data_IF_743545005960
#
_entry.id   IF_743545005960
#
_cell.length_a   1.000
_cell.length_b   1.000
_cell.length_c   1.000
_cell.angle_alpha   90.00
_cell.angle_beta   90.00
_cell.angle_gamma   90.00
#
_symmetry.space_group_name_H-M   'P 1'
#
loop_
_entity.id
_entity.type
_entity.pdbx_description
1 polymer ?
#
# COMPACT_ATOMS: atom_id res chain seq x y z
N UNK A 1 -11.56 -17.27 25.51
CA UNK A 1 -12.06 -17.61 24.29
C UNK A 1 -11.19 -16.11 24.25
N UNK A 2 -10.18 -16.05 23.72
CA UNK A 2 -9.41 -14.76 22.71
C UNK A 2 -9.97 -13.82 21.66
N UNK A 3 -10.94 -13.14 21.73
CA UNK A 3 -11.55 -12.50 20.73
C UNK A 3 -10.68 -11.15 20.49
N UNK A 4 -10.05 -12.00 19.41
CA UNK A 4 -9.08 -11.34 18.48
C UNK A 4 -9.79 -10.21 17.28
N UNK A 5 -9.23 -8.62 18.00
CA UNK A 5 -9.82 -7.74 16.74
C UNK A 5 -9.70 -7.87 15.41
N UNK A 6 -10.47 -8.16 14.27
CA UNK A 6 -10.07 -8.23 12.81
C UNK A 6 -9.56 -6.75 12.34
N UNK A 7 -8.54 -6.53 11.48
CA UNK A 7 -8.21 -4.99 11.42
C UNK A 7 -8.12 -5.33 10.03
N UNK A 8 -7.90 -4.36 9.10
CA UNK A 8 -7.59 -4.30 7.60
C UNK A 8 -6.30 -3.68 7.33
N UNK A 9 -5.75 -4.34 6.49
CA UNK A 9 -4.42 -3.52 5.98
C UNK A 9 -4.50 -2.20 5.38
N UNK A 10 -3.98 -1.13 5.92
CA UNK A 10 -3.99 0.09 4.81
C UNK A 10 -3.37 0.16 3.59
N UNK A 11 -3.05 -1.19 3.47
CA UNK A 11 -2.04 -1.26 1.77
C UNK A 11 -2.80 -2.02 0.85
N UNK A 12 -2.96 -3.41 1.18
CA UNK A 12 -3.93 -4.42 0.61
C UNK A 12 -5.21 -4.44 0.91
N UNK A 13 -6.17 -3.75 1.94
CA UNK A 13 -7.09 -4.23 2.41
C UNK A 13 -7.32 -5.31 2.98
N UNK A 14 -6.35 -6.31 2.94
CA UNK A 14 -6.57 -7.55 3.69
C UNK A 14 -7.21 -7.44 5.44
N UNK A 15 -8.28 -8.43 5.53
CA UNK A 15 -7.94 -8.76 6.69
C UNK A 15 -7.24 -9.04 7.00
N UNK A 16 -6.80 -9.11 8.45
CA UNK A 16 -6.26 -9.78 9.16
C UNK A 16 -5.97 -10.36 10.77
N UNK A 17 -5.93 -11.07 11.47
CA UNK A 17 -6.10 -11.16 12.74
C UNK A 17 -5.32 -10.21 13.70
N UNK A 18 -5.69 -9.33 14.50
CA UNK A 18 -4.80 -8.58 15.45
C UNK A 18 -4.60 -9.18 16.96
N UNK A 19 -3.50 -10.11 17.21
CA UNK A 19 -3.00 -10.42 18.32
C UNK A 19 -2.37 -9.36 19.36
N UNK A 20 -2.48 -8.35 18.90
CA UNK A 20 -1.69 -7.14 19.78
C UNK A 20 -2.78 -6.37 21.14
N UNK A 21 -2.32 -6.65 22.06
CA UNK A 21 -3.30 -5.39 23.19
C UNK A 21 -3.15 -4.30 23.28
N UNK A 22 -1.84 -4.18 22.28
CA UNK A 22 -1.57 -2.63 22.78
C UNK A 22 -1.51 -1.45 21.71
N UNK A 23 -1.06 -1.99 20.38
CA UNK A 23 -0.95 -1.13 19.29
C UNK A 23 -1.67 -2.20 18.44
N UNK A 24 -2.68 -2.05 17.76
CA UNK A 24 -3.32 -2.70 16.50
C UNK A 24 -2.11 -2.98 15.42
N UNK A 25 -2.25 -4.06 14.67
CA UNK A 25 -1.10 -3.69 13.73
C UNK A 25 -2.19 -3.49 12.35
N UNK A 26 -0.83 -2.71 11.39
CA UNK A 26 -1.26 -1.68 10.59
C UNK A 26 -1.77 -2.74 9.21
N UNK A 27 -0.52 -3.63 9.37
CA UNK A 27 0.31 -3.81 8.14
C UNK A 27 -0.45 -5.47 8.51
N UNK A 28 -0.48 -6.01 7.38
CA UNK A 28 -0.61 -7.68 7.08
C UNK A 28 0.59 -8.71 6.76
N UNK A 29 1.71 -8.19 6.31
CA UNK A 29 2.53 -8.57 5.88
C UNK A 29 3.82 -7.47 6.08
N UNK A 30 5.14 -7.52 6.58
CA UNK A 30 6.61 -6.96 5.62
C UNK A 30 6.56 -6.37 4.63
N UNK A 31 6.07 -7.09 3.52
CA UNK A 31 6.18 -6.60 1.82
C UNK A 31 5.12 -5.52 2.27
N UNK A 32 3.93 -5.50 3.07
CA UNK A 32 2.91 -4.33 2.54
C UNK A 32 3.94 -3.10 3.62
N UNK A 33 4.35 -3.01 4.59
CA UNK A 33 5.38 -2.29 6.02
C UNK A 33 5.98 -1.36 4.72
N UNK A 34 7.00 -2.28 4.05
CA UNK A 34 7.66 -2.05 3.34
C UNK A 34 7.31 -1.02 1.81
N UNK A 35 6.71 -1.54 1.30
CA UNK A 35 5.77 -0.68 0.25
C UNK A 35 5.35 0.65 0.67
N UNK A 36 4.24 0.58 2.00
CA UNK A 36 3.96 1.92 2.49
C UNK A 36 5.27 3.14 3.14
N UNK A 37 6.46 2.51 3.75
CA UNK A 37 7.73 3.14 3.69
C UNK A 37 7.94 3.69 2.62
N UNK A 38 8.16 2.60 1.51
CA UNK A 38 8.52 3.36 -0.56
C UNK A 38 8.17 4.25 -0.46
N UNK A 39 6.32 4.08 -0.42
CA UNK A 39 5.51 5.45 -1.07
C UNK A 39 6.11 6.74 -0.15
N UNK A 40 5.87 6.39 1.48
CA UNK A 40 6.29 7.72 1.76
C UNK A 40 7.50 8.27 1.59
N UNK A 41 8.91 7.68 1.15
CA UNK A 41 10.13 7.86 0.76
C UNK A 41 10.02 8.46 -0.82
N UNK A 42 9.23 7.78 -1.75
CA UNK A 42 8.75 8.22 -3.04
C UNK A 42 8.37 9.42 -3.23
N UNK A 43 7.12 9.84 -2.22
CA UNK A 43 6.37 11.22 -1.88
C UNK A 43 7.20 12.39 -1.58
N UNK A 44 7.93 12.12 -0.68
CA UNK A 44 9.01 13.44 0.17
C UNK A 44 10.43 13.61 -1.27
N UNK A 45 10.33 12.58 -1.69
CA UNK A 45 11.46 12.97 -2.84
C UNK A 45 11.30 13.58 -3.90
N UNK A 46 9.92 13.37 -4.29
CA UNK A 46 9.29 14.26 -5.61
C UNK A 46 8.87 15.04 -5.22
N UNK A 47 8.59 15.33 -4.25
CA UNK A 47 8.57 17.15 -4.03
C UNK A 47 9.55 18.09 -3.60
N UNK A 48 10.92 17.62 -3.97
CA UNK A 48 11.88 18.20 -3.72
C UNK A 48 12.76 18.34 -5.14
N UNK A 49 12.09 17.61 -5.93
CA UNK A 49 12.65 17.67 -7.57
C UNK A 49 11.75 18.95 -8.40
N UNK A 50 12.43 19.71 -8.93
CA UNK A 50 11.33 20.79 -9.82
C UNK A 50 11.66 20.08 -11.18
N UNK A 51 10.46 19.66 -11.92
CA UNK A 51 10.35 19.07 -12.66
C UNK A 51 10.16 19.92 -14.13
N UNK A 52 10.93 20.22 -14.89
CA UNK A 52 10.13 20.65 -15.83
C UNK A 52 8.83 20.14 -16.87
N UNK A 53 7.72 21.09 -17.71
CA UNK A 53 6.95 20.31 -17.66
C UNK A 53 6.78 18.79 -18.70
N UNK A 54 7.60 18.75 -19.53
CA UNK A 54 7.78 17.13 -20.21
C UNK A 54 8.31 16.63 -19.31
N UNK A 55 8.94 16.65 -18.32
CA UNK A 55 9.71 15.31 -17.50
C UNK A 55 8.37 15.21 -16.71
N UNK A 56 7.33 16.22 -15.92
CA UNK A 56 6.38 16.17 -15.39
C UNK A 56 5.21 15.00 -16.08
N UNK A 57 5.18 15.26 -17.10
CA UNK A 57 3.87 14.36 -18.12
C UNK A 57 4.72 12.98 -18.37
N UNK A 58 5.88 12.83 -18.67
CA UNK A 58 6.99 11.44 -18.65
C UNK A 58 6.22 10.83 -17.50
N UNK A 59 6.71 11.76 -16.55
CA UNK A 59 6.69 10.85 -14.58
C UNK A 59 5.43 9.91 -15.09
N UNK A 60 3.90 11.10 -14.93
CA UNK A 60 2.50 10.92 -14.94
C UNK A 60 2.18 9.63 -15.66
N UNK A 61 2.79 9.77 -17.11
CA UNK A 61 2.25 8.86 -17.71
C UNK A 61 2.67 7.50 -17.55
N UNK A 62 4.47 7.41 -16.68
CA UNK A 62 4.64 6.31 -16.13
C UNK A 62 4.20 5.54 -14.78
N UNK A 63 3.76 6.33 -13.83
CA UNK A 63 2.76 6.30 -13.12
C UNK A 63 1.55 5.86 -12.90
N UNK A 64 0.73 6.24 -14.05
CA UNK A 64 -0.26 5.56 -15.00
C UNK A 64 0.04 4.38 -15.36
N UNK A 65 1.02 3.82 -15.91
CA UNK A 65 1.07 2.52 -16.51
C UNK A 65 1.17 1.53 -15.25
N UNK A 66 2.22 1.69 -14.03
CA UNK A 66 2.22 1.30 -13.02
C UNK A 66 0.75 0.78 -12.41
N UNK A 67 -0.06 1.91 -12.50
CA UNK A 67 -1.40 1.96 -11.59
C UNK A 67 -2.18 0.44 -12.06
N UNK A 68 -1.89 0.36 -13.57
CA UNK A 68 -3.00 0.10 -14.46
C UNK A 68 -2.22 -1.43 -14.32
N UNK A 69 -0.79 -1.83 -13.84
CA UNK A 69 -0.51 -3.46 -13.48
C UNK A 69 -1.00 -3.43 -12.43
N UNK A 70 -1.25 -2.94 -10.95
CA UNK A 70 -2.54 -3.01 -9.82
C UNK A 70 -3.14 -4.27 -10.02
N UNK A 71 -3.35 -5.34 -9.79
CA UNK A 71 -4.51 -6.05 -9.72
C UNK A 71 -5.02 -6.61 -8.44
N UNK A 72 -6.28 -6.26 -8.42
CA UNK A 72 -6.82 -7.06 -7.84
C UNK A 72 -7.23 -8.08 -7.63
N UNK A 73 -6.31 -9.10 -6.92
CA UNK A 73 -6.59 -10.59 -6.50
C UNK A 73 -7.88 -10.45 -5.63
N UNK A 74 -9.09 -10.80 -6.40
CA UNK A 74 -10.13 -11.42 -5.93
C UNK A 74 -10.14 -12.77 -5.67
N UNK A 75 -10.01 -13.08 -4.48
CA UNK A 75 -9.65 -14.53 -3.59
C UNK A 75 -11.57 -14.80 -3.74
N UNK A 76 -11.82 -15.34 -4.97
CA UNK A 76 -13.05 -16.03 -5.47
C UNK A 76 -13.27 -16.98 -4.03
N UNK A 77 -14.19 -16.61 -3.31
CA UNK A 77 -14.61 -17.55 -2.42
C UNK A 77 -14.50 -19.04 -3.05
N UNK A 78 -13.92 -20.12 -2.48
CA UNK A 78 -14.36 -21.33 -2.98
C UNK A 78 -15.36 -21.80 -2.64
N UNK A 79 -16.44 -22.36 -3.56
CA UNK A 79 -17.89 -22.55 -2.96
C UNK A 79 -17.72 -23.76 -2.24
#
# INVERSE_FOLDING_TARGET
>A
MSIGTKTKCLICGHTFPNKSKFRPKEYCSDNCKDLSKFLHAFERNLYKVDFNEDYSNKLKSQLFLIANQIKCISKKAKK
#
